data_IF_542194993327
#
_entry.id   IF_542194993327
#
_cell.length_a   1.000
_cell.length_b   1.000
_cell.length_c   1.000
_cell.angle_alpha   90.00
_cell.angle_beta   90.00
_cell.angle_gamma   90.00
#
_symmetry.space_group_name_H-M   'P 1'
#
loop_
_entity.id
_entity.type
_entity.pdbx_description
1 polymer ?
#
# COMPACT_ATOMS: atom_id res chain seq x y z
N UNK A 1 -12.08 17.10 9.32
CA UNK A 1 -12.46 16.05 8.27
C UNK A 1 -11.37 15.80 7.51
N UNK A 2 -10.49 15.09 8.03
CA UNK A 2 -9.57 15.42 7.02
C UNK A 2 -8.80 14.01 6.28
N UNK A 3 -10.29 13.45 4.99
CA UNK A 3 -10.34 12.44 4.03
C UNK A 3 -9.00 12.68 2.88
N UNK A 4 -8.35 11.64 2.55
CA UNK A 4 -7.61 11.90 1.49
C UNK A 4 -8.52 12.57 0.55
N UNK A 5 -8.19 13.88 -0.68
CA UNK A 5 -9.02 14.53 -1.38
C UNK A 5 -9.13 13.87 -2.54
N UNK A 6 -8.07 13.06 -2.78
CA UNK A 6 -7.72 11.91 -4.32
C UNK A 6 -7.37 10.95 -4.27
N UNK A 7 -7.45 9.50 -4.51
CA UNK A 7 -7.14 8.30 -5.19
C UNK A 7 -5.24 8.70 -5.58
N UNK A 8 -5.01 9.59 -5.80
CA UNK A 8 -3.52 9.71 -6.90
C UNK A 8 -2.57 9.99 -5.14
N UNK A 9 -3.19 10.46 -3.87
CA UNK A 9 -2.10 10.90 -2.93
C UNK A 9 -1.49 8.76 -2.47
N UNK A 10 -0.48 9.35 -3.25
CA UNK A 10 0.30 7.12 -2.68
C UNK A 10 1.51 7.84 -2.11
N UNK A 11 1.43 7.25 -1.17
CA UNK A 11 2.26 7.18 -0.29
C UNK A 11 3.32 5.13 -0.53
N UNK A 12 4.44 5.39 -1.18
CA UNK A 12 4.78 4.37 -1.93
C UNK A 12 6.35 3.89 -1.19
N UNK A 13 6.36 2.72 -0.92
CA UNK A 13 7.61 2.11 0.07
C UNK A 13 8.16 1.13 -0.83
N UNK A 14 9.43 1.39 -1.06
CA UNK A 14 9.94 -0.04 -2.07
C UNK A 14 10.59 -1.15 -0.93
N UNK A 15 10.79 -1.92 -1.50
CA UNK A 15 11.54 -3.18 -0.77
C UNK A 15 12.42 -3.99 -1.71
N UNK A 16 13.52 -4.31 -1.45
CA UNK A 16 14.34 -5.10 -2.14
C UNK A 16 14.19 -6.41 -1.78
N UNK A 17 14.12 -6.70 -0.44
CA UNK A 17 13.79 -8.13 0.07
C UNK A 17 12.40 -8.32 0.36
N UNK A 18 12.02 -9.46 -0.42
CA UNK A 18 10.92 -10.33 -0.25
C UNK A 18 10.07 -10.63 1.20
N UNK A 19 11.01 -10.91 1.68
CA UNK A 19 10.63 -11.47 3.16
C UNK A 19 10.13 -10.30 4.38
N UNK A 20 10.73 -9.65 4.17
CA UNK A 20 10.40 -8.22 4.78
C UNK A 20 9.17 -7.72 4.14
N UNK A 21 8.89 -7.70 2.54
CA UNK A 21 8.04 -6.90 2.17
C UNK A 21 6.51 -7.62 2.46
N UNK A 22 6.77 -9.09 2.24
CA UNK A 22 5.31 -9.68 3.00
C UNK A 22 5.33 -9.72 4.25
N UNK A 23 6.15 -9.73 5.43
CA UNK A 23 6.26 -9.18 6.97
C UNK A 23 5.45 -8.23 6.97
N UNK A 24 6.03 -6.71 6.39
CA UNK A 24 5.30 -5.64 6.15
C UNK A 24 4.03 -5.50 5.77
N UNK A 25 3.90 -6.39 5.01
CA UNK A 25 2.49 -6.85 4.08
C UNK A 25 1.57 -6.93 5.05
N UNK A 26 1.72 -8.03 5.84
CA UNK A 26 0.96 -8.90 7.21
C UNK A 26 0.69 -8.00 8.25
N UNK A 27 1.58 -7.13 8.43
CA UNK A 27 1.91 -5.48 9.51
C UNK A 27 0.68 -4.53 9.24
N UNK A 28 0.61 -4.52 7.91
CA UNK A 28 -0.41 -3.63 7.53
C UNK A 28 -1.46 -4.04 7.74
N UNK A 29 -2.03 -5.28 7.52
CA UNK A 29 -3.45 -5.91 7.38
C UNK A 29 -3.93 -5.90 9.20
N UNK A 30 -2.69 -6.47 9.78
CA UNK A 30 -3.07 -6.78 11.66
C UNK A 30 -2.91 -4.91 12.55
N UNK A 31 -2.44 -3.99 11.01
CA UNK A 31 -2.48 -2.65 11.97
C UNK A 31 -3.84 -1.57 11.29
N UNK A 32 -5.04 -2.92 10.73
CA UNK A 32 -6.34 -2.32 10.49
C UNK A 32 -6.48 -1.55 9.27
N UNK A 33 -4.98 -1.75 7.83
CA UNK A 33 -5.36 -1.16 6.87
C UNK A 33 -6.10 -2.31 5.82
N UNK A 34 -6.59 -1.65 4.88
CA UNK A 34 -7.38 -2.73 4.23
C UNK A 34 -6.82 -2.71 2.69
N UNK A 35 -6.64 -4.05 2.65
CA UNK A 35 -5.65 -4.17 1.26
C UNK A 35 -7.01 -3.86 0.06
N UNK A 36 -6.67 -3.08 -1.03
CA UNK A 36 -7.13 -2.58 -2.15
C UNK A 36 -7.04 -2.76 -3.16
N UNK A 37 -7.57 -2.41 -4.06
CA UNK A 37 -6.98 -2.28 -5.50
C UNK A 37 -6.30 -1.62 -6.08
N UNK A 38 -5.31 -1.47 -6.84
CA UNK A 38 -4.49 -0.35 -7.21
C UNK A 38 -5.15 0.82 -8.20
N UNK A 39 -5.26 1.58 -7.87
CA UNK A 39 -6.09 2.98 -9.04
C UNK A 39 -5.38 2.59 -10.63
N UNK A 40 -3.81 2.78 -10.20
CA UNK A 40 -3.09 2.03 -11.55
C UNK A 40 -2.80 0.36 -10.96
N UNK A 41 -3.05 -0.16 -12.34
CA UNK A 41 -2.82 -1.71 -12.30
C UNK A 41 -1.39 -2.08 -12.31
N UNK A 42 -0.51 -1.09 -12.75
CA UNK A 42 1.07 -1.16 -12.54
C UNK A 42 1.77 -1.19 -11.24
N UNK A 43 0.82 -1.21 -10.31
CA UNK A 43 1.04 -1.31 -8.78
C UNK A 43 0.87 -2.76 -7.82
N UNK A 44 -0.51 -3.69 -8.78
CA UNK A 44 -0.20 -4.88 -8.43
C UNK A 44 -0.03 -5.66 -9.13
N UNK A 45 1.41 -5.39 -9.72
CA UNK A 45 1.82 -6.21 -10.21
C UNK A 45 3.26 -6.89 -10.06
N UNK A 46 3.87 -6.04 -8.70
CA UNK A 46 4.78 -6.38 -7.87
C UNK A 46 5.06 -6.16 -6.40
N UNK A 47 3.28 -5.10 -6.36
CA UNK A 47 3.25 -4.60 -5.19
C UNK A 47 1.80 -5.04 -4.51
N UNK A 48 1.56 -4.65 -3.12
CA UNK A 48 -0.20 -4.04 -2.46
C UNK A 48 -0.19 -2.97 -2.32
N UNK A 49 -1.99 -2.51 -2.73
CA UNK A 49 -2.09 -1.31 -1.89
C UNK A 49 -2.72 -1.69 -0.62
N UNK A 50 -2.58 -0.69 0.20
CA UNK A 50 -3.79 -0.44 1.53
C UNK A 50 -4.20 0.70 1.44
N UNK A 51 -5.39 1.14 1.95
CA UNK A 51 -6.06 2.13 2.48
C UNK A 51 -6.09 2.16 3.88
N UNK A 52 -5.84 3.45 4.60
CA UNK A 52 -6.02 3.63 6.18
C UNK A 52 -7.29 4.30 6.16
N UNK A 53 -7.63 4.62 7.66
CA UNK A 53 -8.50 5.11 7.83
C UNK A 53 -9.34 6.26 7.55
N UNK A 54 -8.49 7.26 7.43
CA UNK A 54 -9.17 8.56 6.40
C UNK A 54 -8.30 8.91 4.77
N UNK A 55 -8.52 7.52 4.51
CA UNK A 55 -8.44 7.21 2.80
C UNK A 55 -7.14 6.90 1.96
N UNK A 56 -6.02 7.74 2.75
CA UNK A 56 -4.93 7.82 2.19
C UNK A 56 -4.59 6.10 1.24
N UNK A 57 -3.83 6.25 0.34
CA UNK A 57 -3.23 4.84 -0.44
C UNK A 57 -1.74 4.52 0.01
N UNK A 58 -1.55 3.98 0.57
CA UNK A 58 -0.05 3.43 0.62
C UNK A 58 0.20 2.18 -0.21
N UNK A 59 1.46 2.19 -0.77
CA UNK A 59 1.70 0.85 -1.68
C UNK A 59 3.15 0.83 -1.07
N UNK A 60 2.91 -0.65 -0.48
CA UNK A 60 4.41 -1.82 -0.53
C UNK A 60 5.03 -2.38 -1.78
N UNK A 61 5.63 -1.69 -2.85
CA UNK A 61 6.33 -2.45 -4.15
C UNK A 61 7.31 -3.23 -3.65
N UNK A 62 7.44 -4.52 -4.05
CA UNK A 62 8.57 -5.23 -4.05
C UNK A 62 9.42 -5.62 -5.38
N UNK A 63 10.27 -4.29 -5.48
CA UNK A 63 11.14 -3.73 -6.77
C UNK A 63 11.71 -2.75 -6.38
N UNK A 64 13.33 -2.97 -6.94
CA UNK A 64 14.49 -1.58 -7.18
C UNK A 64 13.38 -0.70 -8.06
#
# INVERSE_FOLDING_TARGET
MGKAPTQDNLLVFYFTDDEAWESNCHNMLKAGFKQVASYNDYWDVSGRTFEDLDGYRVVLQNRE
#
